data_IF_326492295363
#
_entry.id   IF_326492295363
#
_cell.length_a   1.000
_cell.length_b   1.000
_cell.length_c   1.000
_cell.angle_alpha   90.00
_cell.angle_beta   90.00
_cell.angle_gamma   90.00
#
_symmetry.space_group_name_H-M   'P 1'
#
loop_
_entity.id
_entity.type
_entity.pdbx_description
1 polymer ?
#
# COMPACT_ATOMS: atom_id res chain seq x y z
N UNK A 1 8.05 55.35 26.42
CA UNK A 1 7.32 54.29 25.49
C UNK A 1 6.11 54.86 25.16
N UNK A 2 5.54 55.38 24.05
CA UNK A 2 4.06 55.96 23.74
C UNK A 2 3.43 54.68 23.29
N UNK A 3 2.25 55.30 23.59
CA UNK A 3 0.81 53.75 23.52
C UNK A 3 1.13 53.50 22.08
N UNK A 4 1.11 54.25 20.71
CA UNK A 4 1.70 53.98 19.48
C UNK A 4 2.66 53.17 19.45
N UNK A 5 4.02 53.16 20.00
CA UNK A 5 4.94 52.13 20.00
C UNK A 5 5.06 50.98 20.37
N UNK A 6 3.76 51.10 21.35
CA UNK A 6 3.07 49.34 21.73
C UNK A 6 2.70 48.98 21.24
N UNK A 7 1.20 49.45 20.18
CA UNK A 7 0.09 49.06 19.85
C UNK A 7 1.29 48.49 17.93
N UNK A 8 2.13 48.67 17.77
CA UNK A 8 2.68 48.68 16.83
C UNK A 8 3.63 47.29 17.28
N UNK A 9 4.44 47.27 18.13
CA UNK A 9 4.98 46.29 18.60
C UNK A 9 4.09 45.18 19.00
N UNK A 10 2.83 44.98 19.51
CA UNK A 10 1.87 44.08 19.43
C UNK A 10 1.49 43.49 18.25
N UNK A 11 0.85 44.72 16.91
CA UNK A 11 0.84 44.02 15.71
C UNK A 11 2.09 43.40 15.14
N UNK A 12 3.32 43.92 15.35
CA UNK A 12 4.51 43.16 14.75
C UNK A 12 4.40 41.66 15.46
N UNK A 13 4.50 41.31 17.01
CA UNK A 13 4.06 40.31 17.05
C UNK A 13 3.43 39.41 16.58
N UNK A 14 2.17 39.72 16.39
CA UNK A 14 1.29 39.04 15.97
C UNK A 14 1.20 38.85 14.67
N UNK A 15 1.81 39.58 13.94
CA UNK A 15 2.15 39.02 11.79
C UNK A 15 3.65 38.29 12.36
N UNK A 16 4.15 38.53 12.67
CA UNK A 16 5.51 37.67 13.34
C UNK A 16 5.03 36.30 13.37
N UNK A 17 4.17 35.81 14.69
CA UNK A 17 3.92 34.56 15.56
C UNK A 17 3.24 33.85 13.83
N UNK A 18 1.84 34.61 13.55
CA UNK A 18 1.28 34.05 12.10
C UNK A 18 1.96 33.43 10.85
N UNK A 19 2.37 34.54 10.86
CA UNK A 19 3.65 34.13 10.03
C UNK A 19 4.61 32.43 10.27
N UNK A 20 5.24 32.70 11.36
CA UNK A 20 5.94 31.91 11.94
C UNK A 20 5.24 30.20 11.55
N UNK A 21 3.84 30.30 12.12
CA UNK A 21 3.30 29.59 12.37
C UNK A 21 2.25 28.61 11.05
N UNK A 22 1.95 29.66 9.92
CA UNK A 22 1.86 29.25 8.82
C UNK A 22 3.14 28.35 8.34
N UNK A 23 4.32 29.06 8.07
CA UNK A 23 5.20 28.12 7.56
C UNK A 23 5.68 26.64 8.24
N UNK A 24 5.94 27.21 10.04
CA UNK A 24 5.90 25.66 9.93
C UNK A 24 4.46 24.48 10.23
N UNK A 25 3.39 24.77 9.69
CA UNK A 25 2.39 24.26 9.40
C UNK A 25 2.53 23.97 7.73
N UNK A 26 2.84 24.68 7.25
CA UNK A 26 3.56 24.25 5.60
C UNK A 26 4.18 23.26 5.61
N UNK A 27 5.57 23.06 6.57
CA UNK A 27 6.66 22.16 6.50
C UNK A 27 6.37 21.00 7.02
N UNK A 28 5.52 20.64 7.63
CA UNK A 28 4.78 20.04 8.58
C UNK A 28 3.62 19.02 7.24
N UNK A 29 3.04 19.46 6.95
CA UNK A 29 2.18 19.17 5.47
C UNK A 29 2.89 18.22 5.00
N UNK A 30 4.02 18.86 4.26
CA UNK A 30 5.09 18.57 3.16
C UNK A 30 6.03 17.52 3.90
N UNK A 31 6.41 17.47 5.03
CA UNK A 31 6.82 16.27 6.04
C UNK A 31 5.86 15.32 6.05
N UNK A 32 4.89 15.30 5.98
CA UNK A 32 3.72 13.95 5.72
C UNK A 32 3.56 14.37 4.58
N UNK A 33 3.41 14.43 3.51
CA UNK A 33 3.39 14.04 2.05
C UNK A 33 4.51 12.99 1.74
N UNK A 34 5.99 13.72 1.99
CA UNK A 34 7.24 12.77 1.38
C UNK A 34 7.04 11.69 2.46
N UNK A 35 6.56 11.57 3.75
CA UNK A 35 6.35 10.23 4.60
C UNK A 35 5.32 9.00 3.87
N UNK A 36 4.16 9.32 3.49
CA UNK A 36 3.48 8.72 2.76
C UNK A 36 4.05 8.45 1.55
N UNK A 37 4.58 9.23 0.64
CA UNK A 37 5.15 9.05 -0.45
C UNK A 37 5.93 7.89 -0.91
N UNK A 38 6.92 7.96 0.34
CA UNK A 38 8.08 6.75 0.87
C UNK A 38 7.72 5.25 1.41
N UNK A 39 6.27 5.29 2.03
CA UNK A 39 5.72 4.31 2.39
C UNK A 39 4.83 3.82 0.99
N UNK A 40 4.61 4.88 0.24
CA UNK A 40 3.50 4.03 -0.49
C UNK A 40 4.82 2.45 -1.89
N UNK A 41 5.96 3.76 -1.72
CA UNK A 41 6.87 2.90 -2.62
C UNK A 41 7.12 1.54 -1.82
N UNK A 42 7.23 1.30 -0.77
CA UNK A 42 7.60 0.53 0.30
C UNK A 42 6.37 -0.71 0.09
N UNK A 43 4.90 0.10 -0.35
CA UNK A 43 4.39 -1.05 0.17
C UNK A 43 3.65 -1.63 -1.10
N UNK A 44 4.78 -0.81 -2.35
CA UNK A 44 4.35 -1.29 -4.28
C UNK A 44 5.28 -1.95 -4.03
N UNK A 45 7.12 -2.70 -3.57
CA UNK A 45 7.57 -3.17 -3.61
C UNK A 45 7.26 -4.28 -2.40
N UNK A 46 6.60 -4.24 -1.47
CA UNK A 46 6.05 -5.12 -0.96
C UNK A 46 4.97 -6.29 -1.53
N UNK A 47 4.10 -5.50 -2.19
CA UNK A 47 3.14 -5.96 -3.45
C UNK A 47 3.71 -6.94 -4.22
N UNK A 48 4.78 -6.48 -4.89
CA UNK A 48 5.59 -6.64 -5.85
C UNK A 48 6.65 -8.21 -5.34
N UNK A 49 7.30 -7.98 -4.57
CA UNK A 49 7.62 -9.53 -3.82
C UNK A 49 6.58 -10.13 -3.64
N UNK A 50 5.92 -10.19 -2.76
CA UNK A 50 4.93 -11.10 -2.99
C UNK A 50 4.44 -11.98 -4.05
N UNK A 51 3.97 -11.24 -5.06
CA UNK A 51 3.67 -11.61 -6.07
C UNK A 51 4.50 -12.32 -7.31
N UNK A 52 6.17 -12.01 -6.65
CA UNK A 52 6.55 -12.86 -8.09
C UNK A 52 7.12 -14.08 -6.65
N UNK A 53 7.12 -14.35 -5.35
CA UNK A 53 7.03 -15.41 -4.67
C UNK A 53 6.25 -16.17 -5.50
N UNK A 54 4.64 -16.12 -5.83
CA UNK A 54 3.68 -16.82 -6.10
C UNK A 54 4.36 -17.16 -7.70
N UNK A 55 4.93 -16.20 -8.44
CA UNK A 55 5.77 -16.72 -9.82
C UNK A 55 6.80 -17.28 -9.83
N UNK A 56 7.94 -17.31 -8.57
CA UNK A 56 8.67 -18.30 -8.37
C UNK A 56 8.37 -19.63 -8.03
N UNK A 57 7.20 -19.72 -7.43
CA UNK A 57 6.38 -21.28 -6.74
C UNK A 57 5.87 -21.65 -7.99
N UNK A 58 5.11 -21.29 -9.05
CA UNK A 58 4.77 -22.02 -10.00
C UNK A 58 5.46 -22.28 -11.19
N UNK A 59 6.99 -21.70 -11.10
CA UNK A 59 8.05 -22.14 -12.13
C UNK A 59 8.53 -22.99 -11.61
N UNK A 60 8.85 -22.83 -10.37
CA UNK A 60 9.29 -24.18 -9.82
C UNK A 60 8.92 -25.55 -9.28
N UNK A 61 7.04 -24.88 -9.55
CA UNK A 61 6.42 -26.37 -9.94
C UNK A 61 5.80 -26.61 -7.75
N UNK A 62 6.31 -25.79 -7.26
CA UNK A 62 5.80 -26.26 -5.95
C UNK A 62 4.51 -25.47 -5.58
N UNK A 63 3.62 -25.04 -6.48
CA UNK A 63 2.60 -24.73 -6.53
C UNK A 63 1.98 -25.08 -7.61
N UNK A 64 0.14 -25.46 -8.06
CA UNK A 64 -0.15 -25.71 -8.86
C UNK A 64 -0.81 -24.60 -9.23
N UNK A 65 -1.67 -23.93 -10.65
CA UNK A 65 -2.40 -23.12 -10.60
C UNK A 65 -3.86 -23.25 -9.63
N UNK A 66 -4.60 -24.47 -10.20
CA UNK A 66 -5.86 -24.62 -9.27
C UNK A 66 -5.46 -24.10 -7.49
N UNK A 67 -4.40 -24.52 -7.13
CA UNK A 67 -4.18 -24.31 -5.60
C UNK A 67 -4.05 -22.73 -5.23
N UNK A 68 -3.91 -22.21 -6.42
CA UNK A 68 -3.63 -20.44 -6.14
C UNK A 68 -4.66 -19.94 -5.19
N UNK A 69 -6.01 -19.98 -5.16
CA UNK A 69 -7.24 -19.52 -4.88
C UNK A 69 -7.18 -20.02 -3.31
N UNK A 70 -6.96 -21.59 -3.25
CA UNK A 70 -6.83 -22.09 -1.88
C UNK A 70 -5.94 -21.46 -0.83
N UNK A 71 -4.70 -20.90 -1.37
CA UNK A 71 -3.62 -20.59 -0.29
C UNK A 71 -3.63 -19.47 -0.19
N UNK A 72 -3.88 -18.58 -0.93
CA UNK A 72 -3.80 -17.47 -1.04
C UNK A 72 -5.06 -16.61 -1.12
N UNK A 73 -6.00 -16.95 0.34
CA UNK A 73 -7.14 -16.06 0.73
C UNK A 73 -7.11 -16.27 1.72
N UNK A 74 -6.11 -15.08 2.72
CA UNK A 74 -6.03 -14.90 3.99
C UNK A 74 -5.19 -13.98 4.21
N UNK A 75 -5.74 -12.65 5.56
CA UNK A 75 -4.68 -11.75 5.86
C UNK A 75 -3.62 -11.88 7.09
N UNK A 76 -2.68 -11.27 6.72
CA UNK A 76 -1.40 -11.57 7.82
C UNK A 76 -1.37 -10.27 8.04
N UNK A 77 -2.12 -10.01 9.69
CA UNK A 77 -1.97 -8.61 10.57
C UNK A 77 -1.10 -7.89 11.14
N UNK A 78 0.32 -9.03 10.70
CA UNK A 78 1.80 -8.44 11.85
C UNK A 78 2.77 -8.66 10.83
N UNK A 79 3.09 -8.58 9.48
CA UNK A 79 4.20 -8.95 8.82
C UNK A 79 5.06 -8.26 8.95
N UNK A 80 6.59 -8.31 9.67
CA UNK A 80 7.98 -7.55 10.17
C UNK A 80 8.62 -7.77 9.17
N UNK A 81 9.47 -6.52 8.59
CA UNK A 81 10.64 -7.28 7.37
C UNK A 81 11.89 -6.48 8.39
N UNK A 82 13.10 -7.68 8.15
CA UNK A 82 14.10 -7.55 8.66
C UNK A 82 14.53 -5.96 8.59
N UNK A 83 14.77 -5.41 7.42
CA UNK A 83 15.04 -4.13 6.76
C UNK A 83 14.03 -2.80 7.01
N UNK A 84 13.07 -2.88 7.71
CA UNK A 84 12.08 -2.28 7.66
C UNK A 84 11.30 -2.13 9.49
N UNK A 85 11.69 -1.07 10.08
CA UNK A 85 11.23 -1.14 11.65
C UNK A 85 9.77 -1.00 11.62
N UNK A 86 8.93 -1.08 10.91
CA UNK A 86 7.66 -1.34 10.94
C UNK A 86 6.71 -2.28 10.39
N UNK A 87 5.46 -2.68 10.96
CA UNK A 87 4.64 -3.09 10.74
C UNK A 87 4.01 -3.29 9.51
N UNK A 88 3.49 -3.98 8.60
CA UNK A 88 2.40 -3.96 7.64
C UNK A 88 1.12 -5.09 7.66
N UNK A 89 0.15 -4.67 7.52
CA UNK A 89 -0.83 -5.70 7.59
C UNK A 89 -1.15 -6.26 5.99
N UNK A 90 -0.73 -6.87 5.60
CA UNK A 90 -0.84 -8.00 3.77
C UNK A 90 -2.28 -8.55 4.13
N UNK A 91 -3.02 -8.42 3.04
CA UNK A 91 -4.20 -9.28 2.49
C UNK A 91 -4.08 -9.58 1.61
N UNK A 92 -4.19 -11.17 1.18
CA UNK A 92 -4.41 -11.64 0.02
C UNK A 92 -5.35 -12.27 -0.29
N UNK A 93 -6.34 -11.37 -1.62
CA UNK A 93 -7.53 -12.12 -2.30
C UNK A 93 -7.35 -12.56 -3.33
N UNK A 94 -7.78 -14.00 -3.76
CA UNK A 94 -7.50 -14.28 -4.64
C UNK A 94 -8.99 -15.04 -5.58
N UNK A 95 -9.03 -15.02 -6.52
CA UNK A 95 -10.36 -15.11 -7.15
C UNK A 95 -10.32 -16.05 -8.75
N UNK A 96 -11.01 -17.10 -9.10
CA UNK A 96 -11.24 -17.45 -10.41
C UNK A 96 -11.22 -16.15 -11.35
N UNK A 97 -11.18 -15.61 -12.13
CA UNK A 97 -11.50 -14.45 -13.09
C UNK A 97 -11.62 -14.93 -14.89
N UNK A 98 -12.54 -14.22 -15.87
CA UNK A 98 -11.72 -14.27 -16.81
C UNK A 98 -10.41 -13.92 -17.15
N UNK A 99 -10.23 -13.33 -18.82
CA UNK A 99 -9.26 -13.01 -19.08
C UNK A 99 -8.86 -11.38 -18.63
N UNK A 100 -9.98 -10.60 -18.78
CA UNK A 100 -9.71 -9.00 -18.02
C UNK A 100 -9.90 -9.21 -17.01
N UNK A 101 -9.59 -9.91 -15.86
CA UNK A 101 -9.50 -10.09 -14.41
C UNK A 101 -10.55 -9.88 -13.56
N UNK A 102 -11.96 -10.17 -14.67
CA UNK A 102 -13.37 -9.87 -14.17
C UNK A 102 -13.21 -11.33 -13.11
N UNK A 103 -13.75 -11.23 -11.86
CA UNK A 103 -14.21 -12.67 -11.07
C UNK A 103 -15.65 -13.42 -11.99
N UNK A 104 -15.14 -14.60 -11.95
CA UNK A 104 -16.13 -15.20 -12.42
C UNK A 104 -17.49 -15.11 -11.44
N UNK A 105 -18.74 -15.71 -12.09
CA UNK A 105 -19.70 -15.31 -11.46
C UNK A 105 -20.20 -16.99 -10.74
N UNK A 106 -19.77 -17.64 -11.32
CA UNK A 106 -19.53 -18.87 -10.91
C UNK A 106 -18.27 -19.48 -10.54
N UNK A 107 -18.05 -19.91 -9.51
CA UNK A 107 -16.86 -20.41 -9.02
C UNK A 107 -16.29 -21.41 -9.53
N UNK A 108 -14.86 -21.67 -10.83
CA UNK A 108 -14.74 -22.74 -11.65
C UNK A 108 -13.21 -23.00 -11.38
N UNK A 109 -13.22 -23.85 -10.32
CA UNK A 109 -11.93 -24.69 -9.97
C UNK A 109 -11.29 -24.64 -11.26
N UNK A 110 -11.29 -25.19 -12.29
CA UNK A 110 -10.34 -25.37 -13.66
C UNK A 110 -10.70 -23.79 -14.74
N UNK A 111 -10.70 -22.99 -14.17
CA UNK A 111 -10.67 -21.56 -14.58
C UNK A 111 -8.95 -21.17 -15.02
N UNK A 112 -8.89 -21.53 -16.30
CA UNK A 112 -7.59 -20.71 -16.78
C UNK A 112 -6.80 -19.49 -16.12
N UNK A 113 -7.29 -18.46 -15.95
CA UNK A 113 -7.04 -17.71 -15.29
C UNK A 113 -7.30 -17.54 -13.82
N UNK A 114 -6.24 -17.45 -12.75
CA UNK A 114 -6.36 -16.86 -11.26
C UNK A 114 -6.14 -14.95 -11.05
N UNK A 115 -6.94 -14.73 -10.20
CA UNK A 115 -6.48 -13.70 -10.19
C UNK A 115 -6.12 -13.58 -8.98
N UNK A 116 -4.80 -12.67 -8.13
CA UNK A 116 -4.36 -12.34 -6.91
C UNK A 116 -4.55 -11.09 -6.77
N UNK A 117 -4.78 -10.95 -5.59
CA UNK A 117 -4.69 -9.29 -5.25
C UNK A 117 -3.96 -9.32 -3.97
N UNK A 118 -3.25 -8.33 -3.45
CA UNK A 118 -2.13 -8.04 -2.68
C UNK A 118 -2.49 -6.83 -2.09
N UNK A 119 -3.26 -6.07 -1.23
CA UNK A 119 -3.37 -5.14 -0.69
C UNK A 119 -2.33 -4.89 0.69
N UNK A 120 -1.42 -3.93 0.57
CA UNK A 120 -0.82 -3.48 2.43
C UNK A 120 -1.50 -2.50 2.80
N UNK A 121 -1.61 -2.58 4.00
CA UNK A 121 -2.15 -1.40 5.22
C UNK A 121 -1.38 -1.43 6.35
N UNK A 122 -1.85 -0.60 7.08
CA UNK A 122 -1.78 -0.54 8.70
C UNK A 122 -0.68 0.29 8.99
N UNK A 123 0.10 1.01 8.41
CA UNK A 123 1.24 1.96 8.76
C UNK A 123 0.80 3.76 9.16
N UNK A 124 0.48 4.21 9.76
CA UNK A 124 -0.04 5.36 10.24
C UNK A 124 0.81 6.53 9.52
N UNK A 125 1.21 6.31 8.52
CA UNK A 125 1.44 7.78 7.54
C UNK A 125 1.08 6.93 6.12
N UNK A 126 0.68 5.80 6.18
CA UNK A 126 0.15 5.49 4.83
C UNK A 126 -1.32 5.96 4.76
N UNK A 127 -1.31 6.75 4.01
CA UNK A 127 -3.08 7.25 4.06
C UNK A 127 -4.30 6.47 4.10
N UNK A 128 -3.84 6.09 2.48
CA UNK A 128 -4.60 4.58 1.54
C UNK A 128 -3.89 3.47 1.76
N UNK A 129 -4.58 1.99 1.96
CA UNK A 129 -4.14 0.91 1.08
C UNK A 129 -3.35 0.70 0.12
N UNK A 130 -2.24 0.24 -0.19
CA UNK A 130 -1.61 0.38 -1.58
C UNK A 130 -2.13 -1.71 -1.85
N UNK A 131 -2.47 -1.28 -3.19
CA UNK A 131 -3.25 -3.03 -3.49
C UNK A 131 -2.81 -2.98 -5.13
N UNK A 132 -1.80 -3.93 -5.45
CA UNK A 132 -1.61 -4.52 -6.50
C UNK A 132 -2.46 -6.47 -6.67
N UNK A 133 -2.30 -5.67 -8.23
CA UNK A 133 -3.38 -7.15 -8.61
C UNK A 133 -2.35 -8.02 -9.80
N UNK A 134 -2.40 -8.77 -9.96
CA UNK A 134 -2.08 -9.67 -10.77
C UNK A 134 -2.85 -10.90 -11.34
N UNK A 135 -3.04 -11.48 -12.73
CA UNK A 135 -2.77 -12.69 -13.30
C UNK A 135 -2.39 -13.46 -13.85
N UNK A 136 -2.48 -14.46 -13.15
CA UNK A 136 -2.40 -15.69 -13.62
C UNK A 136 -2.49 -16.70 -14.39
N UNK A 137 -1.90 -17.19 -15.78
CA UNK A 137 -2.81 -18.06 -16.48
C UNK A 137 -1.77 -18.70 -16.60
N UNK A 138 -2.36 -20.46 -17.37
CA UNK A 138 -1.19 -21.32 -17.65
C UNK A 138 -1.43 -21.25 -19.16
N UNK A 139 -0.04 -21.45 -19.59
CA UNK A 139 0.60 -21.29 -21.45
C UNK A 139 -0.16 -22.21 -21.97
N UNK A 140 -0.04 -23.74 -21.59
CA UNK A 140 0.07 -24.81 -22.08
C UNK A 140 -1.04 -25.47 -21.27
N UNK A 141 -2.43 -25.85 -23.06
CA UNK A 141 -3.12 -26.62 -22.91
C UNK A 141 -2.81 -28.39 -22.09
N UNK A 142 -3.22 -28.21 -21.05
CA UNK A 142 -3.60 -29.75 -20.20
C UNK A 142 -3.89 -30.91 -21.38
#
# INVERSE_FOLDING_TARGET
>A
MNMMEMFLALMAVVLFTTLSLTYNQAIWRQTDYINNATMVVQASQICHAFLDEIDAKLFSKQLELNDIVDNYNYTDPAVSFPHLPTTFNVQWESANCDINGVDLAVDDSLSLYKRVTVTVSGHSYLRQPYSMTRIFTETFIR
#
